data_IF_350662301204
#
_entry.id   IF_350662301204
#
_cell.length_a   1.000
_cell.length_b   1.000
_cell.length_c   1.000
_cell.angle_alpha   90.00
_cell.angle_beta   90.00
_cell.angle_gamma   90.00
#
_symmetry.space_group_name_H-M   'P 1'
#
loop_
_entity.id
_entity.type
_entity.pdbx_description
1 polymer ?
#
# COMPACT_ATOMS: atom_id res chain seq x y z
N UNK A 1 -32.64 11.36 10.48
CA UNK A 1 -31.58 11.55 11.41
C UNK A 1 -30.56 11.23 11.35
N UNK A 2 -29.43 11.14 11.02
CA UNK A 2 -28.36 10.06 10.97
C UNK A 2 -27.39 10.63 12.10
N UNK A 3 -27.45 9.98 13.11
CA UNK A 3 -26.32 10.22 14.00
C UNK A 3 -24.74 10.27 13.67
N UNK A 4 -24.72 11.42 13.65
CA UNK A 4 -22.99 11.75 13.06
C UNK A 4 -22.03 10.93 13.90
N UNK A 5 -21.57 9.70 14.18
CA UNK A 5 -21.18 9.21 14.72
C UNK A 5 -19.63 9.81 14.18
N UNK A 6 -18.81 10.63 15.20
CA UNK A 6 -17.64 10.57 14.94
C UNK A 6 -16.38 9.67 14.15
N UNK A 7 -16.18 9.43 12.95
CA UNK A 7 -14.80 8.94 12.42
C UNK A 7 -13.98 9.21 13.67
N UNK A 8 -13.53 7.98 13.82
CA UNK A 8 -12.14 7.53 14.61
C UNK A 8 -10.71 8.35 13.37
N UNK A 9 -10.28 8.98 14.09
CA UNK A 9 -9.12 9.73 12.99
C UNK A 9 -8.14 8.68 12.37
N UNK A 10 -7.23 9.12 11.43
CA UNK A 10 -6.53 7.84 10.90
C UNK A 10 -5.58 8.00 11.87
N UNK A 11 -5.10 6.52 12.23
CA UNK A 11 -3.92 6.03 13.43
C UNK A 11 -2.16 6.44 12.59
N UNK A 12 -1.95 7.12 12.77
CA UNK A 12 -0.10 7.29 12.01
C UNK A 12 0.60 6.33 13.16
N UNK A 13 1.57 5.58 12.36
CA UNK A 13 2.36 4.47 12.72
C UNK A 13 3.60 5.35 12.82
N UNK A 14 3.86 5.51 11.72
CA UNK A 14 5.15 6.35 11.78
C UNK A 14 5.49 7.76 12.19
N UNK A 15 6.70 7.44 13.53
CA UNK A 15 7.36 8.57 14.14
C UNK A 15 8.45 8.85 13.35
N UNK A 16 8.19 10.53 12.87
CA UNK A 16 9.71 10.98 12.14
C UNK A 16 9.88 12.82 12.62
N UNK A 17 10.65 13.13 12.59
CA UNK A 17 11.26 14.26 13.57
C UNK A 17 10.76 15.45 11.54
N UNK A 18 9.63 16.50 11.96
CA UNK A 18 9.89 17.77 10.90
C UNK A 18 10.53 19.15 11.66
N UNK A 19 10.81 19.39 10.38
CA UNK A 19 11.69 20.54 10.41
C UNK A 19 11.28 21.43 8.77
N UNK A 20 11.49 22.96 9.27
CA UNK A 20 11.10 23.57 7.99
C UNK A 20 11.93 23.57 6.81
N UNK A 21 12.64 22.24 6.52
CA UNK A 21 13.11 21.83 5.52
C UNK A 21 11.95 20.88 4.52
N UNK A 22 11.45 20.27 5.24
CA UNK A 22 10.24 19.31 4.47
C UNK A 22 8.94 20.57 4.58
N UNK A 23 8.83 20.58 3.11
CA UNK A 23 7.73 21.20 2.57
C UNK A 23 6.02 21.18 2.95
N UNK A 24 5.41 22.23 3.26
CA UNK A 24 4.22 22.24 4.28
C UNK A 24 4.45 22.18 5.36
N UNK A 25 5.65 22.57 5.71
CA UNK A 25 6.05 23.10 7.23
C UNK A 25 6.35 24.21 7.73
N UNK A 26 5.88 24.91 8.26
CA UNK A 26 5.58 26.25 8.80
C UNK A 26 7.21 26.64 8.97
N UNK A 27 8.14 27.70 8.14
CA UNK A 27 8.97 28.27 8.45
C UNK A 27 8.94 28.64 10.18
N UNK A 28 10.91 28.16 10.87
CA UNK A 28 11.30 27.76 12.09
C UNK A 28 10.75 26.68 12.71
N UNK A 29 9.95 25.66 12.48
CA UNK A 29 10.07 24.04 12.99
C UNK A 29 11.70 23.70 12.78
N UNK A 30 11.61 23.42 14.22
CA UNK A 30 13.13 22.18 14.12
C UNK A 30 12.75 21.30 15.03
N UNK A 31 12.96 20.77 14.75
CA UNK A 31 12.94 19.17 15.37
C UNK A 31 11.64 18.58 16.11
N UNK A 32 10.41 19.06 15.06
CA UNK A 32 9.11 18.68 15.92
C UNK A 32 8.73 17.01 15.77
N UNK A 33 8.44 16.38 16.89
CA UNK A 33 7.93 15.30 16.57
C UNK A 33 6.78 14.85 15.92
N UNK A 34 6.51 14.60 14.58
CA UNK A 34 5.26 14.47 13.88
C UNK A 34 3.72 13.73 14.66
N UNK A 35 4.28 13.04 15.81
CA UNK A 35 2.93 12.84 16.88
C UNK A 35 2.26 14.23 17.36
N UNK A 36 3.06 15.24 17.65
CA UNK A 36 2.76 16.78 18.23
C UNK A 36 2.46 17.39 17.10
N UNK A 37 2.27 17.20 15.62
CA UNK A 37 1.58 18.14 14.58
C UNK A 37 0.38 18.44 14.74
N UNK A 38 -0.91 17.70 15.54
CA UNK A 38 -1.76 17.97 16.18
C UNK A 38 -2.20 19.46 16.60
N UNK A 39 -1.45 19.20 17.52
CA UNK A 39 -1.06 20.03 18.84
C UNK A 39 -0.75 21.80 18.55
N UNK A 40 -0.29 21.45 17.26
CA UNK A 40 0.27 23.08 16.38
C UNK A 40 -0.66 23.43 16.20
N UNK A 41 -1.81 23.16 15.75
CA UNK A 41 -3.31 23.65 15.04
C UNK A 41 -2.45 24.43 13.61
N UNK A 42 -1.77 23.49 13.03
CA UNK A 42 -1.72 24.36 11.19
C UNK A 42 -2.67 23.70 10.68
N UNK A 43 -3.23 25.10 9.96
CA UNK A 43 -4.59 25.30 9.13
C UNK A 43 -3.81 25.92 7.79
N UNK A 44 -3.93 25.29 6.74
CA UNK A 44 -3.81 25.97 4.88
C UNK A 44 -3.91 26.95 4.86
N UNK A 45 -5.17 27.45 5.68
CA UNK A 45 -5.66 28.88 5.20
C UNK A 45 -5.03 29.96 6.44
N UNK A 46 -4.12 29.33 7.16
CA UNK A 46 -3.69 30.61 8.29
C UNK A 46 -2.17 31.24 7.48
N UNK A 47 -1.65 30.75 6.41
CA UNK A 47 -0.54 31.58 5.41
C UNK A 47 0.70 31.14 6.32
N UNK A 48 0.99 30.24 7.41
CA UNK A 48 2.19 30.21 8.09
C UNK A 48 2.45 28.69 7.21
N UNK A 49 1.97 27.94 6.50
CA UNK A 49 2.22 26.98 5.87
C UNK A 49 3.30 27.25 4.27
N UNK A 50 4.10 26.94 4.11
CA UNK A 50 4.65 27.22 2.94
C UNK A 50 4.15 26.14 1.79
N UNK A 51 3.02 26.95 0.82
CA UNK A 51 2.28 26.33 -0.58
C UNK A 51 3.55 26.03 -1.80
N UNK A 52 3.39 25.20 -2.24
CA UNK A 52 1.81 23.89 -2.25
C UNK A 52 1.89 23.34 -1.56
N UNK A 53 0.43 22.66 -0.83
CA UNK A 53 0.68 21.56 0.05
C UNK A 53 -0.32 20.37 0.08
N UNK A 54 -0.31 19.45 -0.29
CA UNK A 54 -1.07 18.74 -0.21
C UNK A 54 -2.09 18.53 1.31
N UNK A 55 -3.49 18.30 1.44
CA UNK A 55 -4.11 17.80 2.13
C UNK A 55 -5.25 16.97 2.33
N UNK A 56 -5.87 16.11 3.02
CA UNK A 56 -6.31 15.38 3.40
C UNK A 56 -7.73 15.71 4.08
N UNK A 57 -8.97 15.69 3.72
CA UNK A 57 -9.99 15.76 4.93
C UNK A 57 -10.73 14.03 5.34
N UNK A 58 -9.98 14.14 6.75
CA UNK A 58 -10.09 12.66 7.11
C UNK A 58 -11.36 12.03 7.09
N UNK A 59 -12.73 13.01 6.98
CA UNK A 59 -14.03 12.91 7.74
C UNK A 59 -14.41 12.58 6.23
N UNK A 60 -14.08 13.38 4.83
CA UNK A 60 -14.39 12.85 3.65
C UNK A 60 -13.72 11.55 2.85
N UNK A 61 -12.45 11.22 3.80
CA UNK A 61 -11.76 10.31 3.30
C UNK A 61 -12.54 9.04 3.63
N UNK A 62 -13.16 8.94 5.14
CA UNK A 62 -13.68 7.72 5.71
C UNK A 62 -14.96 7.40 5.21
N UNK A 63 -16.00 8.63 4.64
CA UNK A 63 -17.06 8.21 4.56
C UNK A 63 -16.77 8.00 2.85
N UNK A 64 -15.98 8.11 1.98
CA UNK A 64 -15.76 7.96 0.43
C UNK A 64 -15.22 6.06 0.65
N UNK A 65 -14.26 6.07 1.38
CA UNK A 65 -13.57 4.59 1.78
C UNK A 65 -14.85 3.50 2.35
N UNK A 66 -15.83 3.87 3.36
CA UNK A 66 -16.98 3.02 3.86
C UNK A 66 -18.17 2.99 2.96
N UNK A 67 -18.20 4.24 2.12
CA UNK A 67 -19.20 3.89 0.80
C UNK A 67 -18.47 3.00 -0.20
N UNK A 68 -17.29 2.73 -0.76
CA UNK A 68 -16.99 2.23 -1.59
C UNK A 68 -16.63 0.75 -1.36
N UNK A 69 -16.41 0.47 -0.11
CA UNK A 69 -15.99 -0.86 0.52
C UNK A 69 -17.37 -1.40 0.77
N UNK A 70 -18.76 -0.78 1.19
CA UNK A 70 -19.82 -1.38 1.51
C UNK A 70 -20.21 -1.93 -0.20
N UNK A 71 -19.83 -0.87 -1.34
CA UNK A 71 -20.82 -1.17 -2.53
C UNK A 71 -20.40 -2.42 -3.29
N UNK A 72 -18.58 -2.70 -2.62
CA UNK A 72 -17.85 -4.02 -3.17
C UNK A 72 -18.57 -4.95 -2.68
N UNK A 73 -18.83 -5.23 -1.41
CA UNK A 73 -19.34 -6.04 -0.58
C UNK A 73 -21.25 -6.21 -1.15
N UNK A 74 -21.43 -5.87 -1.18
CA UNK A 74 -23.15 -5.92 -1.95
C UNK A 74 -23.01 -5.85 -3.39
N UNK A 75 -22.35 -5.99 -4.21
CA UNK A 75 -21.59 -6.89 -5.23
C UNK A 75 -21.01 -7.93 -5.63
N UNK A 76 -20.59 -8.49 -3.85
CA UNK A 76 -20.02 -10.02 -3.55
C UNK A 76 -18.62 -10.16 -4.36
N UNK A 77 -17.70 -8.55 -4.56
CA UNK A 77 -16.28 -8.52 -5.01
C UNK A 77 -15.44 -8.22 -4.01
N UNK A 78 -14.25 -8.33 -3.40
CA UNK A 78 -13.11 -8.15 -2.83
C UNK A 78 -12.37 -7.11 -3.45
N UNK A 79 -12.16 -6.09 -2.99
CA UNK A 79 -11.07 -5.14 -3.19
C UNK A 79 -9.48 -5.22 -2.15
N UNK A 80 -8.39 -4.97 -3.74
CA UNK A 80 -7.38 -4.88 -2.83
C UNK A 80 -6.76 -3.37 -3.48
N UNK A 81 -6.96 -2.63 -2.68
CA UNK A 81 -6.70 -0.92 -3.23
C UNK A 81 -5.16 -1.08 -3.35
N UNK A 82 -5.01 -0.36 -4.79
CA UNK A 82 -3.76 0.11 -5.37
C UNK A 82 -2.76 1.28 -4.29
N UNK A 83 -1.72 1.01 -3.65
CA UNK A 83 -0.76 1.60 -3.03
C UNK A 83 -0.01 2.61 -4.04
N UNK A 84 -0.51 2.77 -5.21
CA UNK A 84 0.31 3.80 -6.26
C UNK A 84 0.62 5.37 -5.80
N UNK A 85 -0.72 6.06 -4.94
CA UNK A 85 -0.17 7.07 -5.32
C UNK A 85 0.17 8.31 -4.05
N UNK A 86 0.14 7.40 -2.51
CA UNK A 86 1.04 8.23 -1.87
C UNK A 86 1.72 7.62 -1.06
N UNK A 87 2.19 5.84 -1.14
CA UNK A 87 2.96 4.55 -0.34
C UNK A 87 2.62 5.38 1.10
N UNK A 88 1.16 6.15 1.43
CA UNK A 88 0.70 6.32 2.60
C UNK A 88 0.57 4.84 3.39
N UNK A 89 1.19 3.87 3.91
CA UNK A 89 0.77 3.13 4.73
C UNK A 89 -0.12 2.94 5.83
N UNK A 90 -0.06 4.16 6.27
CA UNK A 90 -1.52 4.43 7.04
C UNK A 90 -2.90 4.16 6.49
N UNK A 91 -3.28 4.64 5.10
CA UNK A 91 -4.25 5.18 4.12
C UNK A 91 -4.83 3.40 4.08
N UNK A 92 -3.53 2.45 3.56
CA UNK A 92 -3.58 1.44 2.90
C UNK A 92 -4.12 0.73 4.27
N UNK A 93 -3.80 0.74 5.63
CA UNK A 93 -4.23 -0.25 6.48
C UNK A 93 -5.76 -0.01 6.94
N UNK A 94 -6.19 1.75 7.21
CA UNK A 94 -7.47 2.43 7.33
C UNK A 94 -8.17 1.41 5.88
N UNK A 95 -7.98 1.08 5.05
CA UNK A 95 -8.85 0.07 4.25
C UNK A 95 -8.94 -1.10 3.93
N UNK A 96 -7.75 -1.50 4.79
CA UNK A 96 -7.76 -3.51 4.87
C UNK A 96 -8.54 -3.23 6.66
N UNK A 97 -9.01 -2.45 7.22
CA UNK A 97 -9.44 -2.40 8.71
C UNK A 97 -10.43 -2.38 8.59
N UNK A 98 -11.08 -1.85 7.29
CA UNK A 98 -12.38 -1.16 7.07
C UNK A 98 -13.05 -2.53 6.26
N UNK A 99 -12.28 -3.23 5.25
CA UNK A 99 -12.63 -4.84 4.74
C UNK A 99 -12.27 -4.78 3.50
N UNK A 100 -11.15 -4.03 3.39
CA UNK A 100 -10.35 -4.52 2.04
C UNK A 100 -9.48 -5.56 2.30
N UNK A 101 -9.52 -6.60 1.16
CA UNK A 101 -8.80 -8.07 1.41
C UNK A 101 -7.26 -7.98 1.48
N UNK A 102 -6.67 -6.74 1.07
CA UNK A 102 -5.51 -7.01 1.29
C UNK A 102 -5.08 -5.53 -0.04
N UNK A 103 -3.26 -5.12 0.34
CA UNK A 103 -3.18 -4.33 -0.85
C UNK A 103 -2.40 -4.81 -1.96
N UNK A 104 -2.42 -3.91 -2.82
CA UNK A 104 -2.02 -3.86 -4.90
C UNK A 104 -0.87 -2.65 -4.66
N UNK A 105 0.28 -3.59 -4.72
CA UNK A 105 1.93 -2.71 -5.12
C UNK A 105 2.31 -3.09 -6.12
N UNK A 106 3.20 -1.80 -7.08
CA UNK A 106 3.58 -2.39 -8.19
C UNK A 106 5.08 -3.09 -8.17
N UNK A 107 5.57 -3.53 -7.06
CA UNK A 107 6.98 -3.58 -7.00
C UNK A 107 7.08 -4.50 -5.57
N UNK A 108 8.42 -4.90 -4.90
CA UNK A 108 9.09 -6.00 -4.58
C UNK A 108 9.43 -4.57 -3.23
N UNK A 109 9.79 -3.76 -3.64
CA UNK A 109 10.27 -2.54 -2.76
C UNK A 109 8.98 -1.35 -2.10
N UNK A 110 7.99 -1.71 -2.72
CA UNK A 110 6.49 -1.19 -2.10
C UNK A 110 6.13 -1.98 -1.01
N UNK A 111 5.86 -3.48 -1.43
CA UNK A 111 5.38 -5.01 -1.03
C UNK A 111 6.41 -4.57 0.46
N UNK A 112 7.61 -4.68 0.68
CA UNK A 112 8.34 -4.31 2.04
C UNK A 112 8.02 -3.40 2.37
N UNK A 113 7.53 -2.10 1.93
CA UNK A 113 7.43 -0.92 2.90
C UNK A 113 6.03 -1.17 3.73
N UNK A 114 4.64 -1.69 3.01
CA UNK A 114 3.67 -2.26 3.22
C UNK A 114 3.87 -3.37 4.43
N UNK A 115 4.62 -4.49 4.23
CA UNK A 115 4.84 -5.55 5.02
C UNK A 115 5.23 -4.91 6.38
N UNK A 116 6.56 -3.90 6.17
CA UNK A 116 6.92 -3.31 7.33
C UNK A 116 5.85 -2.79 8.47
N UNK A 117 4.87 -2.10 7.60
CA UNK A 117 3.65 -1.24 8.08
C UNK A 117 2.91 -2.97 8.55
N UNK A 118 3.26 -4.19 8.84
CA UNK A 118 2.55 -5.10 8.88
C UNK A 118 0.94 -5.11 8.17
N UNK A 119 0.49 -4.97 6.94
CA UNK A 119 0.07 -5.59 6.00
C UNK A 119 0.36 -6.80 5.13
N UNK A 120 -0.14 -7.89 5.71
CA UNK A 120 0.69 -9.38 5.50
C UNK A 120 -0.12 -10.10 4.03
N UNK A 121 -1.61 -9.30 3.54
CA UNK A 121 -1.48 -9.70 1.87
C UNK A 121 -1.63 -8.71 1.30
N UNK A 122 -0.58 -8.92 0.15
CA UNK A 122 -0.38 -8.33 -0.84
C UNK A 122 -0.39 -8.87 -2.40
N UNK A 123 -0.92 -8.05 -3.28
CA UNK A 123 -1.04 -8.38 -4.90
C UNK A 123 0.23 -7.50 -5.66
N UNK A 124 1.51 -8.25 -5.68
CA UNK A 124 2.22 -7.73 -6.36
C UNK A 124 2.01 -7.51 -8.07
N UNK A 125 1.16 -6.32 -8.12
CA UNK A 125 0.61 -6.31 -9.66
C UNK A 125 1.64 -5.57 -10.65
N UNK A 126 2.84 -6.41 -11.02
CA UNK A 126 3.68 -6.27 -11.59
C UNK A 126 4.66 -7.66 -12.25
N UNK A 127 5.63 -7.92 -13.09
CA UNK A 127 5.86 -9.04 -13.40
C UNK A 127 7.03 -9.12 -12.60
N UNK A 128 7.36 -10.17 -11.93
CA UNK A 128 8.83 -10.58 -11.07
C UNK A 128 9.78 -10.83 -12.15
N UNK A 129 10.55 -9.84 -12.59
CA UNK A 129 11.37 -10.04 -13.83
C UNK A 129 12.66 -10.71 -13.78
N UNK A 130 12.58 -12.02 -14.21
CA UNK A 130 13.51 -12.71 -14.05
C UNK A 130 14.19 -13.57 -13.14
N UNK A 131 15.21 -14.26 -13.00
CA UNK A 131 15.49 -15.25 -12.28
C UNK A 131 15.63 -14.16 -11.10
N UNK A 132 16.40 -12.59 -11.24
CA UNK A 132 16.83 -12.22 -9.85
C UNK A 132 15.81 -11.28 -9.59
N UNK A 133 14.46 -10.90 -10.47
CA UNK A 133 13.56 -10.67 -9.49
C UNK A 133 12.73 -11.78 -8.33
N UNK A 134 13.22 -13.09 -9.36
CA UNK A 134 12.62 -14.49 -8.49
C UNK A 134 13.15 -14.63 -7.19
N UNK A 135 14.75 -14.41 -7.35
CA UNK A 135 15.10 -14.57 -5.73
C UNK A 135 15.54 -13.50 -4.97
N UNK A 136 14.91 -12.30 -5.11
CA UNK A 136 14.86 -11.24 -4.02
C UNK A 136 13.12 -11.17 -4.32
N UNK A 137 12.14 -11.81 -4.40
CA UNK A 137 10.38 -12.01 -4.29
C UNK A 137 10.87 -13.20 -2.69
N UNK A 138 11.67 -14.47 -3.17
CA UNK A 138 11.72 -15.53 -2.47
C UNK A 138 12.50 -14.89 -1.06
N UNK A 139 13.58 -14.37 -1.04
CA UNK A 139 13.98 -13.40 0.05
C UNK A 139 12.83 -12.80 0.78
N UNK A 140 12.64 -12.38 -0.16
CA UNK A 140 11.25 -11.45 0.85
C UNK A 140 10.38 -11.86 1.69
N UNK A 141 9.71 -13.29 0.83
CA UNK A 141 8.61 -14.17 1.58
C UNK A 141 9.49 -15.04 2.65
N UNK A 142 10.95 -15.16 2.47
CA UNK A 142 11.67 -15.56 3.91
C UNK A 142 11.42 -14.56 5.12
N UNK A 143 11.48 -13.45 4.67
CA UNK A 143 11.61 -12.30 5.62
C UNK A 143 10.34 -12.21 6.84
N UNK A 144 9.17 -12.47 5.63
CA UNK A 144 7.66 -12.24 6.17
C UNK A 144 7.23 -13.60 5.99
N UNK A 145 7.47 -14.68 6.72
CA UNK A 145 6.68 -16.35 6.64
C UNK A 145 5.40 -16.20 6.91
N UNK A 146 4.71 -15.49 7.50
CA UNK A 146 3.28 -14.92 7.74
C UNK A 146 2.76 -14.01 6.37
N UNK A 147 3.13 -13.64 5.38
CA UNK A 147 2.99 -12.85 4.54
C UNK A 147 2.30 -13.80 3.00
N UNK A 148 0.92 -13.02 3.01
CA UNK A 148 0.26 -13.74 1.90
C UNK A 148 0.58 -12.71 0.35
N UNK A 149 1.34 -13.56 -0.03
CA UNK A 149 1.93 -12.48 -1.41
C UNK A 149 1.27 -13.16 -2.41
N UNK A 150 0.59 -12.58 -3.72
CA UNK A 150 -0.15 -13.12 -4.76
C UNK A 150 0.67 -12.10 -6.12
N UNK A 151 1.52 -12.81 -6.75
CA UNK A 151 2.40 -12.29 -8.12
C UNK A 151 1.52 -12.39 -9.37
N UNK A 152 1.73 -11.72 -10.34
CA UNK A 152 1.41 -12.25 -12.04
C UNK A 152 2.52 -13.10 -12.54
N UNK A 153 1.85 -13.81 -13.72
CA UNK A 153 3.53 -13.92 -14.91
C UNK A 153 2.34 -14.16 -16.01
N UNK A 154 3.14 -13.21 -16.86
CA UNK A 154 2.60 -14.13 -18.12
C UNK A 154 3.35 -14.63 -18.96
N UNK A 155 4.21 -15.62 -18.55
CA UNK A 155 5.42 -16.43 -19.78
C UNK A 155 5.69 -17.77 -18.65
N UNK A 156 6.13 -18.61 -19.53
CA UNK A 156 6.85 -19.51 -19.04
C UNK A 156 7.60 -19.44 -18.63
N UNK A 157 8.63 -18.36 -18.82
CA UNK A 157 10.26 -18.16 -18.50
C UNK A 157 9.99 -17.67 -16.86
N UNK A 158 8.90 -16.70 -16.69
CA UNK A 158 8.64 -16.06 -15.23
C UNK A 158 7.85 -17.14 -14.51
N UNK A 159 7.24 -18.04 -14.80
CA UNK A 159 6.99 -19.52 -13.69
C UNK A 159 8.05 -19.80 -13.63
N UNK A 160 9.03 -20.72 -15.05
CA UNK A 160 10.15 -20.88 -14.28
C UNK A 160 11.45 -20.80 -13.59
N UNK A 161 11.53 -19.21 -13.67
CA UNK A 161 12.02 -18.18 -12.65
C UNK A 161 11.75 -18.51 -11.41
N UNK A 162 10.43 -18.43 -10.78
CA UNK A 162 9.55 -18.20 -9.83
C UNK A 162 9.80 -19.88 -9.18
N UNK A 163 9.65 -20.64 -9.69
CA UNK A 163 9.86 -22.11 -9.28
C UNK A 163 10.99 -22.20 -9.38
N UNK A 164 12.04 -21.97 -9.44
CA UNK A 164 13.33 -22.29 -9.56
C UNK A 164 14.05 -21.45 -8.33
N UNK A 165 13.30 -20.10 -8.06
CA UNK A 165 13.62 -19.79 -6.84
C UNK A 165 13.16 -20.22 -5.67
N UNK A 166 11.83 -20.65 -6.19
CA UNK A 166 11.17 -21.69 -4.89
C UNK A 166 11.81 -22.68 -4.10
N UNK A 167 12.41 -23.55 -5.19
CA UNK A 167 13.05 -24.65 -5.40
C UNK A 167 14.19 -24.59 -4.41
N UNK A 168 14.78 -23.96 -4.45
CA UNK A 168 16.50 -22.93 -4.03
C UNK A 168 15.94 -22.92 -2.65
N UNK A 169 14.75 -22.65 -2.00
CA UNK A 169 14.15 -22.16 -0.87
C UNK A 169 13.18 -23.09 -0.05
N UNK A 170 12.91 -24.28 0.05
CA UNK A 170 12.56 -25.46 0.64
C UNK A 170 11.82 -24.97 1.51
N UNK A 171 12.12 -24.35 2.54
CA UNK A 171 10.90 -23.51 3.62
C UNK A 171 9.92 -22.38 3.37
N UNK A 172 9.66 -22.01 2.35
CA UNK A 172 8.78 -20.97 1.45
C UNK A 172 7.52 -21.69 1.63
N UNK A 173 6.56 -20.92 2.33
CA UNK A 173 5.43 -21.06 1.82
C UNK A 173 4.80 -21.20 0.62
N UNK A 174 4.32 -22.36 0.00
CA UNK A 174 3.40 -21.94 -1.38
C UNK A 174 3.08 -20.59 -2.23
N UNK A 175 3.60 -20.05 -3.28
CA UNK A 175 3.48 -18.88 -3.79
C UNK A 175 2.32 -18.58 -5.03
N UNK A 176 1.43 -17.90 -4.45
CA UNK A 176 0.42 -17.49 -5.58
C UNK A 176 0.52 -17.13 -6.58
N UNK A 177 0.64 -17.64 -7.87
CA UNK A 177 0.58 -16.82 -8.95
C UNK A 177 -0.33 -16.88 -9.73
N UNK A 178 -0.86 -15.91 -10.60
CA UNK A 178 -1.93 -15.42 -10.81
C UNK A 178 -1.30 -15.18 -12.65
N UNK A 179 -2.07 -15.82 -13.46
CA UNK A 179 -2.09 -16.02 -14.78
C UNK A 179 -2.62 -14.32 -15.36
N UNK A 180 -1.74 -13.38 -15.90
CA UNK A 180 -2.25 -12.36 -16.54
C UNK A 180 -2.93 -12.30 -18.33
N UNK A 181 -4.13 -12.35 -18.37
CA UNK A 181 -4.35 -12.28 -19.69
C UNK A 181 -4.64 -11.13 -20.18
N UNK A 182 -3.69 -11.37 -21.51
CA UNK A 182 -3.78 -9.92 -22.43
C UNK A 182 -5.15 -9.71 -22.96
N UNK A 183 -6.30 -8.79 -22.69
CA UNK A 183 -7.39 -8.68 -23.58
C UNK A 183 -7.34 -7.34 -24.25
N UNK A 184 -6.20 -7.30 -25.02
CA UNK A 184 -6.58 -5.80 -26.41
C UNK A 184 -6.72 -4.75 -25.15
N UNK A 185 -5.59 -4.35 -25.12
CA UNK A 185 -5.34 -2.84 -25.26
C UNK A 185 -3.66 -2.45 -24.33
N UNK A 186 -2.65 -2.58 -25.63
CA UNK A 186 -1.29 -3.05 -25.23
C UNK A 186 -0.59 -2.45 -23.38
N UNK A 187 -0.43 -3.55 -22.88
CA UNK A 187 0.64 -3.53 -22.11
C UNK A 187 0.45 -4.78 -21.39
N UNK A 188 1.86 -5.60 -22.44
CA UNK A 188 2.41 -7.07 -22.04
C UNK A 188 1.20 -8.37 -22.94
N UNK A 189 2.10 -8.93 -23.42
CA UNK A 189 1.30 -10.16 -24.56
C UNK A 189 1.87 -11.42 -24.12
N UNK A 190 0.78 -11.66 -23.34
CA UNK A 190 1.62 -13.86 -24.14
C UNK A 190 1.64 -14.21 -25.30
N UNK A 191 2.54 -14.64 -25.52
CA UNK A 191 2.56 -14.90 -26.95
C UNK A 191 2.86 -16.70 -26.95
#
# INVERSE_FOLDING_TARGET
MSENTPVPPLVVHENFLLDDRIRGVPPGTSGLHSSLVGEQRWHPADGRMSLPLLTLDESAFATNRDMFLRYAREQGVAIAPHAKTPMAPDLARSLVEAGAWGTTVADIRQATVMLRAGLTRLIIANEVGGAGGASRLAALAGAWPNAELHVFADSVAAVNALAGAWRANAALAPLRVLVELGAGLSLIHIS
#
